data_IF_805899712898
#
_entry.id   IF_805899712898
#
_cell.length_a   1.000
_cell.length_b   1.000
_cell.length_c   1.000
_cell.angle_alpha   90.00
_cell.angle_beta   90.00
_cell.angle_gamma   90.00
#
_symmetry.space_group_name_H-M   'P 1'
#
loop_
_entity.id
_entity.type
_entity.pdbx_description
1 polymer ?
#
# COMPACT_ATOMS: atom_id res chain seq x y z
N UNK A 1 -34.39 26.52 -34.97
CA UNK A 1 -33.78 27.09 -34.05
C UNK A 1 -34.12 26.71 -32.54
N UNK A 2 -33.32 26.62 -31.88
CA UNK A 2 -32.95 26.19 -30.58
C UNK A 2 -34.31 26.70 -29.57
N UNK A 3 -35.08 25.89 -29.29
CA UNK A 3 -36.52 26.25 -28.56
C UNK A 3 -36.35 26.07 -27.36
N UNK A 4 -35.47 25.46 -26.75
CA UNK A 4 -34.72 25.28 -25.47
C UNK A 4 -33.42 25.16 -24.96
N UNK A 5 -33.15 25.89 -24.12
CA UNK A 5 -31.89 25.94 -24.10
C UNK A 5 -31.28 26.06 -22.08
N UNK A 6 -30.42 25.12 -22.03
CA UNK A 6 -30.03 24.52 -20.19
C UNK A 6 -28.40 25.20 -20.38
N UNK A 7 -27.97 25.67 -20.04
CA UNK A 7 -26.42 26.21 -19.83
C UNK A 7 -26.22 25.96 -18.21
N UNK A 8 -25.22 24.67 -18.00
CA UNK A 8 -24.88 24.52 -16.92
C UNK A 8 -23.38 24.56 -16.62
N UNK A 9 -22.65 25.06 -15.66
CA UNK A 9 -21.07 25.58 -15.62
C UNK A 9 -21.41 26.54 -13.85
N UNK A 10 -19.80 26.84 -13.60
CA UNK A 10 -19.32 27.41 -13.01
C UNK A 10 -18.59 28.42 -12.99
N UNK A 11 -19.16 29.77 -12.99
CA UNK A 11 -18.01 30.75 -13.78
C UNK A 11 -16.93 31.50 -12.62
N UNK A 12 -16.82 30.44 -11.79
CA UNK A 12 -15.96 30.65 -10.54
C UNK A 12 -14.59 29.55 -10.62
N UNK A 13 -14.95 28.66 -11.34
CA UNK A 13 -13.50 27.86 -12.35
C UNK A 13 -13.06 28.43 -13.41
N UNK A 14 -12.74 26.96 -13.83
CA UNK A 14 -11.67 27.53 -14.84
C UNK A 14 -12.44 28.11 -16.27
N UNK A 15 -11.77 28.77 -17.08
CA UNK A 15 -11.89 29.37 -18.53
C UNK A 15 -11.84 29.00 -19.25
N UNK A 16 -12.66 28.71 -20.25
CA UNK A 16 -12.32 28.59 -21.60
C UNK A 16 -10.68 28.85 -21.71
N UNK A 17 -10.04 27.82 -22.45
CA UNK A 17 -8.37 27.93 -22.70
C UNK A 17 -8.28 28.99 -24.13
N UNK A 18 -7.50 29.82 -24.56
CA UNK A 18 -7.35 30.77 -25.58
C UNK A 18 -6.07 30.59 -25.70
N UNK A 19 -5.28 29.92 -26.89
CA UNK A 19 -3.70 29.89 -27.38
C UNK A 19 -3.35 31.22 -27.23
N UNK A 20 -4.04 32.38 -27.50
CA UNK A 20 -3.23 33.76 -27.79
C UNK A 20 -3.49 34.38 -26.63
N UNK A 21 -2.65 34.79 -25.23
CA UNK A 21 -2.21 35.53 -24.58
C UNK A 21 -3.70 37.17 -24.60
N UNK A 22 -3.24 37.42 -25.23
CA UNK A 22 -3.49 39.25 -25.44
C UNK A 22 -5.34 39.11 -26.04
N UNK A 23 -5.67 37.95 -26.44
CA UNK A 23 -6.91 38.05 -26.73
C UNK A 23 -8.05 37.74 -25.08
N UNK A 24 -6.92 37.12 -24.05
CA UNK A 24 -7.45 36.99 -22.95
C UNK A 24 -8.04 37.83 -22.16
N UNK A 25 -9.00 37.82 -21.17
CA UNK A 25 -8.98 38.73 -20.39
C UNK A 25 -8.31 39.19 -19.49
N UNK A 26 -7.42 38.44 -18.57
CA UNK A 26 -6.57 38.48 -17.88
C UNK A 26 -5.21 39.95 -18.87
N UNK A 27 -5.34 39.93 -20.40
CA UNK A 27 -4.59 40.65 -21.04
C UNK A 27 -5.35 42.43 -21.15
N UNK A 28 -4.10 43.53 -21.16
CA UNK A 28 -5.08 44.40 -21.39
C UNK A 28 -5.84 44.64 -22.76
N UNK A 29 -5.37 43.95 -23.86
CA UNK A 29 -6.11 44.04 -24.89
C UNK A 29 -6.60 43.10 -24.60
N UNK A 30 -7.25 41.99 -24.38
CA UNK A 30 -7.99 41.43 -24.18
C UNK A 30 -9.32 41.55 -23.36
N UNK A 31 -9.38 42.38 -22.59
CA UNK A 31 -10.07 43.00 -21.89
C UNK A 31 -11.39 43.27 -22.64
N UNK A 32 -11.00 44.12 -24.06
CA UNK A 32 -11.82 44.28 -24.90
C UNK A 32 -12.48 43.08 -25.72
N UNK A 33 -12.21 42.22 -25.70
CA UNK A 33 -12.02 40.91 -27.15
C UNK A 33 -12.99 39.69 -26.28
N UNK A 34 -12.32 39.83 -24.76
CA UNK A 34 -12.90 38.54 -23.67
C UNK A 34 -13.16 37.33 -24.20
N UNK A 35 -12.57 36.95 -24.87
CA UNK A 35 -12.48 35.15 -25.72
C UNK A 35 -12.77 34.08 -24.84
N UNK A 36 -12.41 34.46 -23.76
CA UNK A 36 -12.35 33.94 -22.93
C UNK A 36 -13.67 33.39 -21.68
N UNK A 37 -14.53 34.35 -21.86
CA UNK A 37 -15.40 34.77 -21.00
C UNK A 37 -16.22 34.02 -21.66
N UNK A 38 -17.00 32.80 -21.09
CA UNK A 38 -17.85 32.09 -21.40
C UNK A 38 -18.75 32.20 -21.94
N UNK A 39 -20.23 31.98 -22.24
CA UNK A 39 -21.62 32.59 -22.60
C UNK A 39 -22.14 32.62 -21.56
N UNK A 40 -22.18 31.17 -20.57
CA UNK A 40 -22.50 31.29 -19.32
C UNK A 40 -22.25 32.39 -18.72
N UNK A 41 -20.91 33.05 -18.07
CA UNK A 41 -20.36 33.58 -17.20
C UNK A 41 -21.23 35.40 -18.28
N UNK A 42 -21.60 35.85 -19.35
CA UNK A 42 -21.76 36.64 -19.82
C UNK A 42 -23.35 36.94 -19.12
N UNK A 43 -24.06 35.88 -19.12
CA UNK A 43 -25.71 36.18 -18.90
C UNK A 43 -25.94 36.33 -17.32
N UNK A 44 -24.85 35.74 -16.54
CA UNK A 44 -24.64 35.91 -14.87
C UNK A 44 -24.25 37.52 -14.42
N UNK A 45 -23.43 37.61 -15.73
CA UNK A 45 -23.02 38.87 -15.06
C UNK A 45 -23.45 40.28 -15.74
N UNK A 46 -24.17 40.02 -16.80
CA UNK A 46 -25.00 40.85 -17.67
C UNK A 46 -23.93 42.31 -18.01
N UNK A 47 -23.07 41.91 -18.46
CA UNK A 47 -21.96 42.77 -18.93
C UNK A 47 -22.32 43.16 -20.35
N UNK A 48 -22.31 44.44 -20.80
CA UNK A 48 -22.36 45.53 -22.23
C UNK A 48 -23.92 44.96 -22.87
N UNK A 49 -24.58 45.15 -22.13
CA UNK A 49 -25.75 45.27 -23.13
C UNK A 49 -26.55 44.19 -22.66
N UNK A 50 -26.35 42.84 -22.60
CA UNK A 50 -26.98 41.66 -22.21
C UNK A 50 -28.34 41.31 -21.13
N UNK A 51 -28.96 41.06 -21.63
CA UNK A 51 -30.07 40.03 -20.32
C UNK A 51 -29.30 39.17 -19.26
N UNK A 52 -29.20 40.10 -18.58
CA UNK A 52 -28.69 39.41 -16.98
C UNK A 52 -29.87 37.96 -16.81
N UNK A 53 -29.69 36.81 -16.71
CA UNK A 53 -30.45 35.88 -16.47
C UNK A 53 -30.29 35.55 -14.86
N UNK A 54 -30.87 35.16 -14.32
CA UNK A 54 -30.82 34.51 -12.78
C UNK A 54 -30.43 33.41 -12.49
N UNK A 55 -29.74 32.85 -12.17
CA UNK A 55 -28.97 31.33 -11.91
C UNK A 55 -29.48 30.53 -10.79
N UNK A 56 -29.87 29.59 -11.11
CA UNK A 56 -29.89 28.57 -9.85
C UNK A 56 -28.96 27.84 -9.50
N UNK A 57 -28.15 28.23 -7.92
CA UNK A 57 -27.31 27.06 -7.78
C UNK A 57 -27.68 26.43 -6.97
N UNK A 58 -26.80 25.07 -6.78
CA UNK A 58 -26.34 24.13 -6.14
C UNK A 58 -26.03 24.32 -4.75
N UNK A 59 -26.61 24.04 -3.74
CA UNK A 59 -25.69 24.64 -2.37
C UNK A 59 -24.84 23.53 -1.52
N UNK A 60 -25.52 22.47 -1.80
CA UNK A 60 -25.07 21.06 -1.06
C UNK A 60 -23.92 20.65 -1.57
N UNK A 61 -22.73 20.49 -1.34
CA UNK A 61 -21.21 19.97 -1.74
C UNK A 61 -21.78 18.36 -1.18
N UNK A 62 -21.45 17.30 -1.96
CA UNK A 62 -21.32 16.03 -1.31
C UNK A 62 -19.73 15.35 -1.72
N UNK A 63 -18.97 16.26 -1.98
CA UNK A 63 -17.02 15.52 -2.43
C UNK A 63 -16.31 15.36 -1.25
N UNK A 64 -15.94 16.72 -0.79
CA UNK A 64 -14.67 17.17 0.02
C UNK A 64 -15.39 17.18 1.45
N UNK A 65 -14.46 16.71 1.76
CA UNK A 65 -14.05 16.94 3.98
C UNK A 65 -14.65 18.71 4.29
N UNK A 66 -15.36 18.75 5.08
CA UNK A 66 -15.61 19.57 6.00
C UNK A 66 -14.22 20.58 6.34
N UNK A 67 -13.43 19.90 6.69
CA UNK A 67 -12.19 20.76 6.73
C UNK A 67 -11.49 21.71 5.34
N UNK A 68 -11.92 20.84 4.48
CA UNK A 68 -11.01 21.74 2.89
C UNK A 68 -12.33 22.49 1.98
N UNK A 69 -13.46 21.99 2.38
CA UNK A 69 -14.79 22.62 2.14
C UNK A 69 -14.52 23.92 2.56
N UNK A 70 -14.83 24.61 3.66
CA UNK A 70 -13.99 25.50 4.67
C UNK A 70 -13.08 26.37 3.79
N UNK A 71 -12.40 25.99 3.21
CA UNK A 71 -11.21 26.82 2.37
C UNK A 71 -11.65 27.58 1.04
N UNK A 72 -13.20 26.67 0.57
CA UNK A 72 -13.40 27.54 -0.57
C UNK A 72 -14.72 28.02 0.36
N UNK A 73 -15.98 27.99 0.79
CA UNK A 73 -16.30 28.34 1.47
C UNK A 73 -16.37 29.89 1.59
N UNK A 74 -15.30 30.42 2.82
CA UNK A 74 -15.43 31.19 3.03
C UNK A 74 -14.11 32.16 2.09
N UNK A 75 -14.20 31.86 0.94
CA UNK A 75 -13.50 32.75 0.04
C UNK A 75 -13.77 32.74 -1.27
N UNK A 76 -14.74 31.69 -1.43
CA UNK A 76 -15.86 31.87 -3.14
C UNK A 76 -17.28 31.47 -3.03
N UNK A 77 -17.37 30.46 -2.09
CA UNK A 77 -18.95 29.91 -1.93
C UNK A 77 -19.10 30.03 -0.60
N UNK A 78 -19.80 31.64 0.05
CA UNK A 78 -19.96 31.81 0.93
C UNK A 78 -21.50 30.93 1.25
N UNK A 79 -22.46 30.26 0.65
CA UNK A 79 -23.62 29.77 1.04
C UNK A 79 -23.43 28.50 0.89
N UNK A 80 -22.32 27.65 0.78
CA UNK A 80 -21.79 26.41 0.57
C UNK A 80 -22.30 25.30 1.81
N UNK A 81 -23.00 24.81 1.58
CA UNK A 81 -23.44 23.42 2.87
C UNK A 81 -22.41 22.13 2.33
N UNK A 82 -22.20 21.74 3.59
CA UNK A 82 -21.60 19.93 3.57
C UNK A 82 -22.68 19.38 3.67
N UNK A 83 -22.44 17.99 2.72
CA UNK A 83 -23.60 16.74 2.73
C UNK A 83 -23.17 15.89 3.80
N UNK A 84 -23.86 15.22 4.61
CA UNK A 84 -24.14 14.24 4.96
C UNK A 84 -22.92 13.54 5.25
N UNK A 85 -22.79 12.67 3.91
CA UNK A 85 -21.89 11.74 3.50
C UNK A 85 -20.13 12.47 3.69
N UNK A 86 -19.88 13.54 3.90
CA UNK A 86 -18.91 14.47 3.57
C UNK A 86 -18.04 14.34 5.06
N UNK A 87 -19.24 14.06 6.34
CA UNK A 87 -18.39 13.92 7.90
C UNK A 87 -18.01 12.62 7.53
N UNK A 88 -18.75 11.45 6.72
CA UNK A 88 -17.95 10.12 7.51
C UNK A 88 -17.25 9.62 6.88
N UNK A 89 -15.92 10.55 6.12
CA UNK A 89 -14.78 10.42 5.77
C UNK A 89 -13.91 9.45 6.50
N UNK A 90 -13.15 8.67 6.53
CA UNK A 90 -11.66 8.37 7.41
C UNK A 90 -10.65 9.32 7.54
N UNK A 91 -9.97 9.63 8.31
CA UNK A 91 -9.19 10.34 8.53
C UNK A 91 -7.76 9.70 7.99
N UNK A 92 -6.58 10.48 6.93
CA UNK A 92 -5.84 10.03 6.18
C UNK A 92 -4.46 9.08 6.97
N UNK A 93 -4.66 7.65 6.69
CA UNK A 93 -3.45 7.39 7.59
C UNK A 93 -2.20 7.71 7.24
N UNK A 94 -1.41 7.87 8.35
CA UNK A 94 0.07 8.17 8.38
C UNK A 94 0.22 9.59 8.64
N UNK A 95 -1.05 10.18 8.95
CA UNK A 95 -0.53 12.12 9.37
C UNK A 95 -1.21 12.38 10.68
N UNK A 96 -1.09 13.56 11.26
CA UNK A 96 -1.26 14.12 12.45
C UNK A 96 -2.97 15.29 11.02
N UNK A 97 -2.47 15.56 10.31
CA UNK A 97 -3.62 16.64 9.94
C UNK A 97 -4.08 16.05 8.42
N UNK A 98 -5.51 15.82 8.23
CA UNK A 98 -6.27 15.76 7.09
C UNK A 98 -5.57 16.79 6.01
N UNK A 99 -5.69 17.88 6.07
CA UNK A 99 -5.08 19.04 5.36
C UNK A 99 -4.40 19.92 6.33
N UNK A 100 -2.67 19.86 5.07
CA UNK A 100 -1.31 20.34 5.74
C UNK A 100 -1.00 21.46 4.58
N UNK A 101 -0.35 22.43 5.27
CA UNK A 101 0.58 23.46 4.77
C UNK A 101 2.34 22.94 4.78
N UNK A 102 2.89 22.88 3.94
CA UNK A 102 4.32 22.46 4.33
C UNK A 102 5.01 23.63 3.76
N UNK A 103 5.31 24.67 4.43
CA UNK A 103 5.98 26.02 4.28
C UNK A 103 7.30 25.71 4.08
N UNK A 104 7.93 26.52 2.84
CA UNK A 104 9.46 26.13 3.08
C UNK A 104 9.53 27.44 1.86
N UNK A 105 11.00 28.02 2.18
CA UNK A 105 11.52 28.86 1.71
C UNK A 105 13.16 28.45 -0.09
N UNK A 106 13.19 27.27 -0.42
CA UNK A 106 13.92 26.77 -1.19
C UNK A 106 13.45 27.55 -2.65
N UNK A 107 14.29 28.19 -2.85
CA UNK A 107 14.12 28.69 -4.42
C UNK A 107 14.20 28.15 -5.02
N UNK A 108 13.48 28.28 -6.31
CA UNK A 108 12.62 28.50 -7.82
C UNK A 108 13.96 28.01 -8.90
N UNK A 109 14.16 27.12 -9.85
CA UNK A 109 15.64 27.12 -10.55
C UNK A 109 15.20 27.62 -11.87
N UNK A 110 15.97 28.75 -11.87
CA UNK A 110 15.55 29.47 -13.62
C UNK A 110 15.95 28.51 -14.75
N UNK A 111 14.90 28.10 -15.25
CA UNK A 111 15.27 27.61 -16.70
C UNK A 111 15.54 28.84 -17.13
N UNK A 112 16.36 28.72 -18.29
CA UNK A 112 16.64 29.58 -19.23
C UNK A 112 15.97 30.38 -19.88
N UNK A 113 15.84 31.35 -20.44
CA UNK A 113 14.52 32.35 -21.27
C UNK A 113 14.72 31.99 -22.72
N UNK A 114 13.97 30.36 -22.76
CA UNK A 114 12.86 30.42 -23.75
C UNK A 114 11.44 30.71 -23.75
N UNK A 115 11.05 31.23 -25.06
CA UNK A 115 10.01 31.67 -25.16
C UNK A 115 8.67 30.40 -25.13
N UNK A 116 8.77 29.48 -24.54
CA UNK A 116 8.07 28.46 -24.86
C UNK A 116 7.28 28.15 -23.10
N UNK A 117 6.30 29.05 -22.35
CA UNK A 117 5.41 29.02 -21.43
C UNK A 117 6.35 28.74 -20.19
N UNK A 118 6.70 29.50 -19.64
CA UNK A 118 7.34 29.64 -18.06
C UNK A 118 7.32 28.70 -17.17
N UNK A 119 8.37 27.94 -17.66
CA UNK A 119 8.85 26.39 -17.27
C UNK A 119 9.55 26.32 -15.49
N UNK A 120 8.74 27.45 -14.85
CA UNK A 120 9.19 27.07 -13.44
C UNK A 120 9.01 25.60 -13.06
N UNK A 121 10.58 25.28 -12.70
CA UNK A 121 10.49 24.22 -11.69
C UNK A 121 11.31 24.63 -9.88
N UNK A 122 10.79 23.62 -9.02
CA UNK A 122 11.34 23.78 -7.43
C UNK A 122 11.58 22.16 -7.37
N UNK A 123 13.15 21.75 -7.30
CA UNK A 123 13.79 20.65 -7.02
C UNK A 123 13.45 19.96 -5.67
N UNK A 124 13.32 20.69 -5.28
CA UNK A 124 12.96 20.57 -3.58
C UNK A 124 11.42 19.67 -3.23
N UNK A 125 10.69 20.54 -4.06
CA UNK A 125 9.31 20.23 -4.02
C UNK A 125 9.02 18.47 -4.40
N UNK A 126 10.08 18.49 -5.75
CA UNK A 126 9.91 17.32 -6.65
C UNK A 126 10.19 15.99 -5.69
N UNK A 127 11.12 16.37 -5.54
CA UNK A 127 11.77 15.84 -4.12
C UNK A 127 10.35 15.02 -2.64
N UNK A 128 10.29 16.17 -2.38
CA UNK A 128 9.36 16.19 -1.05
C UNK A 128 8.45 15.32 -1.96
N UNK A 129 7.63 15.28 -2.69
CA UNK A 129 6.25 14.70 -3.48
C UNK A 129 6.51 13.44 -3.51
N UNK A 130 7.85 13.07 -4.40
CA UNK A 130 8.09 11.62 -4.24
C UNK A 130 8.12 11.05 -3.63
N UNK A 131 8.69 11.19 -2.24
CA UNK A 131 8.54 10.69 -1.16
C UNK A 131 7.38 10.74 -0.34
N UNK A 132 6.44 11.59 -0.34
CA UNK A 132 5.26 11.63 -0.18
C UNK A 132 4.43 10.60 -0.40
N UNK A 133 4.61 10.25 -1.66
CA UNK A 133 4.12 9.62 -2.70
C UNK A 133 4.04 8.25 -2.02
N UNK A 134 5.41 8.08 -2.02
CA UNK A 134 6.17 6.85 -1.99
C UNK A 134 5.53 6.51 -0.34
N UNK A 135 5.50 7.18 0.98
CA UNK A 135 4.86 7.39 2.13
C UNK A 135 3.50 6.59 2.15
N UNK A 136 2.44 7.91 1.67
CA UNK A 136 1.21 6.96 1.18
C UNK A 136 1.01 5.70 0.35
N UNK A 137 1.27 5.35 -0.44
CA UNK A 137 1.59 3.80 -0.91
C UNK A 137 2.19 3.29 0.14
N UNK A 138 3.17 3.40 1.00
CA UNK A 138 3.24 2.31 1.87
C UNK A 138 2.76 2.04 2.81
N UNK A 139 1.69 2.80 2.63
CA UNK A 139 0.20 3.31 4.32
C UNK A 139 -1.17 2.21 3.39
N UNK A 140 -0.93 1.78 1.97
CA UNK A 140 -1.76 1.11 1.28
C UNK A 140 -2.60 1.75 0.63
N UNK A 141 -2.38 3.43 0.37
CA UNK A 141 -3.01 3.81 -1.06
C UNK A 141 -2.94 3.57 -2.23
N UNK A 142 -3.33 2.27 -2.86
CA UNK A 142 -2.51 1.88 -4.40
C UNK A 142 -3.70 1.89 -5.11
N UNK A 143 -4.70 2.58 -5.27
CA UNK A 143 -5.72 2.64 -6.05
C UNK A 143 -5.66 3.72 -7.11
N UNK A 144 -5.74 3.72 -8.31
CA UNK A 144 -5.72 5.09 -9.01
C UNK A 144 -6.42 6.17 -8.72
N UNK A 145 -7.07 5.98 -7.87
CA UNK A 145 -7.99 7.19 -7.56
C UNK A 145 -7.49 7.67 -5.92
N UNK A 146 -6.73 6.89 -5.31
CA UNK A 146 -6.29 7.32 -4.10
C UNK A 146 -5.00 8.45 -4.03
N UNK A 147 -4.09 8.67 -4.81
CA UNK A 147 -3.37 9.87 -4.68
C UNK A 147 -3.37 10.46 -6.34
N UNK A 148 -3.38 11.90 -6.31
CA UNK A 148 -3.15 12.81 -7.12
C UNK A 148 -2.38 13.82 -6.98
N UNK A 149 -1.50 13.79 -7.73
CA UNK A 149 -0.89 15.02 -7.62
C UNK A 149 -0.56 16.02 -8.94
N UNK A 150 -0.65 17.39 -8.25
CA UNK A 150 -1.31 18.56 -9.29
C UNK A 150 -0.02 19.56 -9.02
N UNK A 151 0.54 20.00 -9.84
CA UNK A 151 1.24 21.42 -9.99
C UNK A 151 0.46 22.46 -11.40
N UNK A 152 1.05 23.54 -10.94
CA UNK A 152 0.50 24.10 -11.88
C UNK A 152 1.28 24.78 -12.80
N UNK A 153 2.36 23.96 -13.14
CA UNK A 153 3.54 24.47 -14.21
C UNK A 153 4.00 23.33 -14.63
N UNK A 154 4.11 22.92 -15.76
CA UNK A 154 4.50 22.03 -17.19
C UNK A 154 5.61 21.31 -16.36
N UNK A 155 6.76 22.36 -16.33
CA UNK A 155 8.31 21.98 -16.29
C UNK A 155 8.62 21.32 -14.97
N UNK A 156 7.53 21.29 -13.66
CA UNK A 156 7.33 20.50 -13.00
C UNK A 156 6.61 19.54 -13.37
N UNK A 157 5.77 19.29 -13.98
CA UNK A 157 4.96 18.26 -14.26
C UNK A 157 5.95 16.85 -15.03
N UNK A 158 6.58 17.67 -15.93
CA UNK A 158 7.75 16.61 -16.31
C UNK A 158 8.96 16.32 -15.19
N UNK A 159 9.53 16.69 -14.34
CA UNK A 159 10.22 16.20 -13.41
C UNK A 159 9.90 15.74 -12.17
N UNK A 160 8.27 15.80 -11.85
CA UNK A 160 7.76 14.79 -10.91
C UNK A 160 7.56 13.70 -11.99
N UNK A 161 7.05 13.53 -13.19
CA UNK A 161 7.04 12.42 -14.35
C UNK A 161 8.37 11.39 -14.19
N UNK A 162 9.37 11.89 -14.12
CA UNK A 162 10.58 11.66 -14.88
C UNK A 162 10.65 10.74 -13.15
N UNK A 163 11.24 11.80 -12.07
CA UNK A 163 11.33 10.90 -10.53
C UNK A 163 10.33 10.13 -9.92
N UNK A 164 9.04 10.15 -10.02
CA UNK A 164 8.06 8.88 -10.50
C UNK A 164 8.42 7.98 -10.95
N UNK A 165 8.72 7.74 -12.16
CA UNK A 165 9.29 6.86 -13.19
C UNK A 165 9.65 5.70 -12.80
N UNK A 166 10.73 6.47 -11.87
CA UNK A 166 11.49 5.34 -11.50
C UNK A 166 11.12 4.29 -10.50
N UNK A 167 10.11 4.83 -9.99
CA UNK A 167 9.39 4.08 -8.46
C UNK A 167 8.31 3.33 -9.00
N UNK A 168 7.65 3.73 -10.09
CA UNK A 168 5.92 4.10 -10.20
C UNK A 168 5.62 4.24 -11.46
N UNK A 169 4.44 3.41 -11.93
CA UNK A 169 3.32 3.47 -13.03
C UNK A 169 2.48 5.09 -12.76
N UNK A 170 3.31 5.55 -13.80
CA UNK A 170 2.30 7.41 -13.66
C UNK A 170 1.29 7.29 -15.00
N UNK A 171 0.25 7.52 -14.53
CA UNK A 171 -1.26 7.88 -15.23
C UNK A 171 -1.40 9.14 -15.65
N UNK A 172 -0.86 9.88 -16.87
CA UNK A 172 -0.97 11.11 -17.66
C UNK A 172 -1.80 11.12 -18.40
N UNK A 173 -2.90 12.50 -19.17
CA UNK A 173 -3.64 11.95 -19.89
C UNK A 173 -3.40 12.44 -20.98
N UNK A 174 -3.59 11.94 -22.12
CA UNK A 174 -3.13 12.29 -23.60
C UNK A 174 -3.08 13.80 -23.79
N UNK A 175 -3.92 14.60 -23.55
CA UNK A 175 -3.62 16.18 -23.29
C UNK A 175 -2.26 16.74 -22.58
N UNK A 176 -2.30 16.23 -21.67
CA UNK A 176 -0.97 16.72 -20.74
C UNK A 176 0.58 15.72 -21.46
N UNK A 177 0.23 15.03 -21.92
CA UNK A 177 1.72 13.65 -22.36
C UNK A 177 1.92 14.34 -23.61
N UNK A 178 0.58 14.98 -24.81
CA UNK A 178 0.96 15.55 -25.68
C UNK A 178 1.80 17.41 -25.78
N UNK A 179 1.13 17.80 -24.64
CA UNK A 179 2.11 18.84 -24.35
C UNK A 179 3.69 18.50 -23.57
N UNK A 180 3.77 17.58 -22.92
CA UNK A 180 4.74 17.36 -22.42
C UNK A 180 5.67 16.72 -23.85
N UNK A 181 5.05 15.79 -24.43
CA UNK A 181 5.71 15.81 -26.10
C UNK A 181 5.97 16.69 -26.91
N UNK A 182 5.24 17.18 -26.69
CA UNK A 182 5.62 18.95 -27.87
C UNK A 182 6.83 19.67 -27.36
N UNK A 183 7.20 19.59 -25.95
CA UNK A 183 8.35 20.11 -25.20
C UNK A 183 9.69 18.91 -25.38
N UNK A 184 9.51 18.01 -25.51
CA UNK A 184 10.70 16.56 -25.26
C UNK A 184 10.94 16.35 -26.84
N UNK A 185 12.16 16.37 -27.61
CA UNK A 185 12.46 14.94 -28.52
C UNK A 185 12.79 13.79 -27.70
N UNK A 186 11.10 12.93 -28.47
CA UNK A 186 11.37 11.41 -27.83
C UNK A 186 12.75 10.98 -26.69
N UNK A 187 12.02 10.14 -25.93
CA UNK A 187 12.89 8.62 -25.54
C UNK A 187 12.09 7.78 -25.05
N UNK A 188 11.69 6.76 -25.27
CA UNK A 188 11.35 5.15 -24.76
C UNK A 188 10.91 4.70 -23.86
N UNK A 189 10.31 3.46 -24.08
CA UNK A 189 9.37 2.27 -23.20
C UNK A 189 10.43 1.83 -21.74
N UNK A 190 9.81 1.52 -20.88
CA UNK A 190 9.99 0.36 -19.89
C UNK A 190 8.93 -0.62 -19.42
N UNK A 191 8.98 -1.50 -18.99
CA UNK A 191 7.74 -2.57 -18.46
C UNK A 191 8.79 -2.35 -17.11
N UNK A 192 7.71 -2.08 -16.30
CA UNK A 192 7.53 -2.27 -15.16
C UNK A 192 6.04 -3.02 -14.05
N UNK A 193 6.27 -3.16 -13.16
CA UNK A 193 5.30 -4.22 -11.81
C UNK A 193 4.33 -3.69 -11.91
N UNK A 194 2.88 -4.65 -11.58
CA UNK A 194 2.42 -4.19 -12.62
C UNK A 194 0.59 -4.03 -10.97
N UNK A 195 1.36 -3.42 -10.31
CA UNK A 195 -0.08 -3.06 -8.90
C UNK A 195 0.03 -1.39 -8.45
N UNK A 196 0.96 -0.77 -8.95
CA UNK A 196 0.53 0.78 -8.19
C UNK A 196 0.94 1.74 -9.47
N UNK A 197 -0.26 2.21 -9.64
CA UNK A 197 -0.62 3.42 -10.43
C UNK A 197 -0.50 5.29 -9.55
N UNK A 198 -0.19 5.92 -10.46
CA UNK A 198 -0.26 7.27 -9.37
C UNK A 198 -0.79 8.34 -10.49
N UNK A 199 -2.10 8.73 -10.46
CA UNK A 199 -2.05 10.62 -10.68
C UNK A 199 -1.40 11.21 -11.13
N UNK A 200 -0.67 11.53 -12.29
CA UNK A 200 -0.09 12.88 -12.12
C UNK A 200 -1.01 13.81 -13.53
N UNK A 201 -1.37 15.18 -13.21
CA UNK A 201 -1.83 16.07 -13.88
C UNK A 201 -1.70 17.38 -13.34
N UNK A 202 -1.82 18.24 -14.56
CA UNK A 202 -1.86 19.54 -14.10
C UNK A 202 -3.12 20.48 -14.06
N UNK A 203 -3.24 21.11 -13.44
CA UNK A 203 -4.42 21.90 -12.52
C UNK A 203 -5.57 22.26 -13.86
N UNK A 204 -4.74 22.83 -14.86
CA UNK A 204 -6.36 23.34 -16.19
C UNK A 204 -6.34 21.51 -16.59
N UNK A 205 -5.97 20.65 -16.54
CA UNK A 205 -6.19 19.27 -17.00
C UNK A 205 -7.32 18.32 -15.87
N UNK A 206 -7.20 18.56 -14.84
CA UNK A 206 -7.65 17.98 -13.65
C UNK A 206 -9.28 18.42 -13.71
N UNK A 207 -9.99 18.93 -14.18
CA UNK A 207 -11.13 19.66 -14.13
C UNK A 207 -11.79 18.85 -14.12
N UNK A 208 -12.63 18.42 -13.34
CA UNK A 208 -14.02 17.20 -13.03
C UNK A 208 -13.55 16.03 -12.74
N UNK A 209 -12.28 15.77 -12.13
CA UNK A 209 -11.66 14.58 -11.52
C UNK A 209 -11.37 15.17 -10.27
N UNK A 210 -11.41 14.02 -9.54
CA UNK A 210 -11.36 14.09 -7.93
C UNK A 210 -10.62 12.78 -7.15
N UNK A 211 -9.70 13.13 -6.35
CA UNK A 211 -8.95 11.80 -5.36
C UNK A 211 -9.18 11.84 -4.34
N UNK A 212 -8.44 10.60 -3.39
CA UNK A 212 -8.83 10.71 -2.18
C UNK A 212 -8.00 11.74 -1.13
N UNK A 213 -6.60 11.91 -1.82
CA UNK A 213 -5.55 12.33 -1.08
C UNK A 213 -4.61 13.19 -2.63
N UNK A 214 -5.06 14.70 -2.32
CA UNK A 214 -4.05 15.56 -3.43
C UNK A 214 -3.26 15.90 -2.73
N UNK A 215 -1.69 15.92 -3.15
CA UNK A 215 -0.68 16.46 -3.02
C UNK A 215 -0.90 17.63 -4.17
N UNK A 216 0.03 18.85 -3.68
CA UNK A 216 -0.24 20.16 -4.58
C UNK A 216 1.27 20.85 -4.13
N UNK A 217 1.60 20.50 -5.37
CA UNK A 217 3.00 21.84 -5.65
C UNK A 217 2.77 23.10 -6.10
N UNK A 218 3.27 23.88 -5.17
CA UNK A 218 2.98 25.05 -5.56
C UNK A 218 4.07 25.94 -6.55
N UNK A 219 5.50 25.29 -6.24
CA UNK A 219 6.51 25.46 -6.57
C UNK A 219 7.15 27.19 -6.75
N UNK A 220 6.41 28.49 -6.66
CA UNK A 220 7.03 29.28 -6.34
C UNK A 220 7.29 29.62 -5.21
N UNK A 221 8.91 30.51 -5.12
CA UNK A 221 9.37 30.86 -4.07
C UNK A 221 10.02 32.19 -4.49
N UNK A 222 10.84 33.15 -3.89
CA UNK A 222 11.09 34.13 -3.61
C UNK A 222 12.67 33.52 -4.53
N UNK A 223 12.73 34.40 -6.10
CA UNK A 223 14.02 34.43 -6.37
C UNK A 223 14.31 35.89 -6.26
N UNK A 224 15.84 36.02 -6.36
CA UNK A 224 16.87 37.11 -6.83
C UNK A 224 15.91 38.18 -8.01
N UNK A 225 15.08 37.50 -8.87
CA UNK A 225 14.57 38.46 -9.85
C UNK A 225 13.46 39.50 -10.09
N UNK A 226 13.31 40.86 -9.95
CA UNK A 226 12.83 41.79 -9.80
C UNK A 226 11.45 41.78 -9.81
N UNK A 227 10.99 40.58 -10.27
CA UNK A 227 9.47 40.44 -10.13
C UNK A 227 9.10 39.17 -9.81
N UNK A 228 8.86 39.26 -8.54
CA UNK A 228 7.84 38.30 -7.60
C UNK A 228 6.57 38.28 -7.80
N UNK A 229 6.37 37.12 -9.19
CA UNK A 229 4.90 36.55 -9.22
C UNK A 229 4.52 35.68 -8.68
N UNK A 230 3.68 35.24 -8.54
CA UNK A 230 2.79 33.77 -8.54
C UNK A 230 2.03 33.20 -9.65
N UNK A 231 2.21 34.11 -10.81
CA UNK A 231 1.76 33.62 -12.12
C UNK A 231 0.23 33.10 -12.09
N UNK A 232 0.29 31.92 -13.02
CA UNK A 232 -0.80 31.44 -12.64
C UNK A 232 -1.56 31.02 -11.44
N UNK A 233 -0.98 31.01 -9.73
CA UNK A 233 -1.98 31.12 -9.33
C UNK A 233 -2.94 32.49 -8.26
N UNK A 234 -2.33 33.43 -9.09
CA UNK A 234 -2.99 34.43 -8.66
C UNK A 234 -4.72 35.00 -9.40
N UNK A 235 -4.96 33.52 -10.54
CA UNK A 235 -6.48 33.76 -10.66
C UNK A 235 -6.79 32.79 -9.41
N UNK A 236 -7.88 33.21 -9.20
CA UNK A 236 -9.00 32.28 -8.48
C UNK A 236 -9.52 31.61 -8.70
N UNK A 237 -10.15 31.66 -10.02
CA UNK A 237 -10.17 30.45 -10.98
C UNK A 237 -9.86 29.27 -10.94
N UNK A 238 -8.22 29.57 -10.84
CA UNK A 238 -7.44 28.16 -11.29
C UNK A 238 -7.07 27.94 -9.49
N UNK A 239 -7.03 28.85 -8.21
CA UNK A 239 -7.16 28.28 -7.09
C UNK A 239 -8.59 27.54 -6.52
N UNK A 240 -9.56 27.96 -6.98
CA UNK A 240 -10.73 27.09 -6.34
C UNK A 240 -10.69 25.97 -7.27
N UNK A 241 -10.36 25.73 -8.60
CA UNK A 241 -10.17 24.49 -9.08
C UNK A 241 -9.16 23.52 -8.36
N UNK A 242 -8.01 24.38 -8.11
CA UNK A 242 -6.75 23.81 -7.08
C UNK A 242 -7.39 23.04 -6.14
N UNK A 243 -7.79 23.96 -5.13
CA UNK A 243 -8.49 23.50 -3.88
C UNK A 243 -9.75 22.66 -3.30
N UNK A 244 -10.54 22.44 -4.43
CA UNK A 244 -11.54 21.35 -5.03
C UNK A 244 -11.38 19.94 -5.15
N UNK A 245 -9.74 19.40 -4.88
CA UNK A 245 -9.86 17.90 -5.75
C UNK A 245 -9.83 16.93 -4.84
N UNK A 246 -9.21 17.34 -3.93
CA UNK A 246 -9.64 16.37 -2.30
C UNK A 246 -10.27 16.26 -2.07
N UNK A 247 -10.63 14.52 -1.61
CA UNK A 247 -12.22 14.20 -0.91
C UNK A 247 -11.62 13.90 0.60
N UNK A 248 -10.24 13.46 0.89
CA UNK A 248 -10.33 12.84 2.30
C UNK A 248 -8.95 13.86 2.93
N UNK A 249 -7.89 14.08 1.90
CA UNK A 249 -6.92 14.85 2.36
C UNK A 249 -5.82 15.83 1.43
N UNK A 250 -5.62 16.85 1.69
CA UNK A 250 -5.15 17.62 1.00
C UNK A 250 -3.66 18.07 1.74
N UNK A 251 -2.88 18.20 0.99
CA UNK A 251 -1.34 18.37 1.50
C UNK A 251 -0.64 19.66 0.26
N UNK A 252 -0.56 20.91 0.95
CA UNK A 252 0.25 21.83 -0.24
C UNK A 252 1.47 22.39 0.22
N UNK A 253 2.50 22.20 -1.12
CA UNK A 253 4.07 22.48 -0.76
C UNK A 253 3.99 23.61 -1.63
N UNK A 254 4.99 24.82 -0.92
CA UNK A 254 4.99 25.97 -1.32
C UNK A 254 6.17 27.19 -0.31
N UNK A 255 5.73 28.16 -0.77
CA UNK A 255 6.14 29.36 0.27
C UNK A 255 4.47 30.00 0.58
N UNK A 256 4.00 29.75 1.86
CA UNK A 256 2.79 30.18 2.52
C UNK A 256 2.74 32.32 2.16
N UNK A 257 4.34 32.63 2.91
CA UNK A 257 4.50 34.05 2.66
C UNK A 257 4.53 34.69 1.49
N UNK A 258 4.92 33.95 0.40
CA UNK A 258 4.91 34.64 -0.97
C UNK A 258 3.51 34.29 -1.46
N UNK A 259 2.98 33.27 -1.25
CA UNK A 259 1.30 33.26 -1.88
C UNK A 259 0.33 34.21 -0.97
N UNK A 260 0.78 34.35 -0.03
CA UNK A 260 -0.28 35.28 0.94
C UNK A 260 -0.27 36.82 0.32
N UNK A 261 0.93 37.41 0.42
CA UNK A 261 1.53 38.58 -0.16
C UNK A 261 1.43 39.10 -1.46
N UNK A 262 1.06 37.87 -2.40
CA UNK A 262 0.92 38.02 -3.99
C UNK A 262 -0.47 37.75 -4.38
N UNK A 263 -1.64 37.21 -3.35
CA UNK A 263 -3.06 37.21 -3.96
C UNK A 263 -3.78 37.23 -2.39
N UNK A 264 -3.76 38.35 -1.95
CA UNK A 264 -4.97 38.83 -0.75
C UNK A 264 -6.41 38.48 -0.93
N UNK A 265 -7.09 38.37 -2.31
CA UNK A 265 -8.23 38.03 -1.95
C UNK A 265 -8.79 36.70 -2.02
N UNK A 266 -7.41 35.54 -2.00
CA UNK A 266 -7.84 33.93 -2.09
C UNK A 266 -6.76 33.58 -1.08
N UNK A 267 -5.62 33.34 -1.31
CA UNK A 267 -4.69 32.75 -0.62
C UNK A 267 -4.40 33.42 0.70
N UNK A 268 -4.47 34.43 1.17
CA UNK A 268 -3.96 35.20 2.39
C UNK A 268 -5.68 34.14 3.40
N UNK A 269 -6.37 34.44 2.83
CA UNK A 269 -7.97 33.97 3.74
C UNK A 269 -7.24 32.54 3.92
N UNK A 270 -6.79 31.82 3.11
CA UNK A 270 -5.87 30.08 3.38
C UNK A 270 -5.78 29.86 4.08
N UNK A 271 -4.52 30.67 3.85
CA UNK A 271 -3.18 30.30 4.74
C UNK A 271 -3.54 31.07 6.47
N UNK A 272 -4.56 32.09 6.65
CA UNK A 272 -5.13 32.10 7.47
C UNK A 272 -5.98 31.63 8.25
N UNK A 273 -6.71 30.55 7.79
CA UNK A 273 -7.23 29.61 7.90
C UNK A 273 -6.55 28.70 8.58
N UNK A 274 -5.92 28.20 7.46
CA UNK A 274 -4.48 26.77 7.90
C UNK A 274 -3.79 27.35 9.49
N UNK A 275 -3.47 28.80 9.58
CA UNK A 275 -2.44 29.22 10.38
C UNK A 275 -3.40 29.25 12.13
N UNK A 276 -4.78 29.40 12.15
CA UNK A 276 -5.66 29.58 13.13
C UNK A 276 -5.84 28.11 13.32
N UNK A 277 -5.70 26.77 12.49
CA UNK A 277 -6.38 25.23 12.69
C UNK A 277 -4.71 24.57 12.90
N UNK A 278 -3.14 25.51 12.71
CA UNK A 278 -2.17 25.01 13.27
C UNK A 278 -1.62 23.72 11.99
N UNK A 279 -2.59 24.37 10.98
CA UNK A 279 -2.20 23.05 10.00
C UNK A 279 -1.44 24.04 8.70
N UNK A 280 -0.17 24.50 9.15
CA UNK A 280 0.99 25.07 8.48
C UNK A 280 2.27 24.72 9.33
N UNK A 281 3.64 24.80 8.46
CA UNK A 281 4.16 24.02 9.21
C UNK A 281 5.78 23.77 8.23
N UNK A 282 6.93 24.04 9.09
CA UNK A 282 8.34 23.67 7.86
C UNK A 282 8.40 22.20 7.18
N UNK A 283 7.08 21.33 7.44
CA UNK A 283 7.59 19.93 7.24
C UNK A 283 5.92 19.13 7.48
N UNK A 284 6.27 18.35 7.04
CA UNK A 284 4.78 17.32 6.97
C UNK A 284 5.26 16.43 8.18
N UNK A 285 3.83 16.55 8.96
CA UNK A 285 3.63 16.30 10.19
C UNK A 285 3.12 14.64 10.05
N UNK A 286 4.05 13.78 10.31
CA UNK A 286 3.61 12.18 10.01
C UNK A 286 3.26 11.43 11.16
N UNK A 287 2.57 10.55 11.36
CA UNK A 287 2.22 9.82 12.61
C UNK A 287 2.01 8.40 12.50
N UNK A 288 2.49 7.32 13.38
CA UNK A 288 2.54 6.04 13.05
C UNK A 288 0.87 5.30 13.63
N UNK A 289 0.18 4.72 12.76
CA UNK A 289 -1.09 4.29 12.80
C UNK A 289 -0.84 3.10 14.41
N UNK A 290 0.07 2.87 14.38
CA UNK A 290 0.00 1.79 15.21
C UNK A 290 0.86 2.40 16.60
N UNK A 291 1.58 3.19 16.59
CA UNK A 291 2.09 3.91 17.37
C UNK A 291 2.43 5.24 17.55
N UNK A 292 0.86 6.03 18.16
CA UNK A 292 0.57 7.14 18.24
C UNK A 292 1.55 8.29 18.54
N UNK A 293 2.63 7.62 19.71
CA UNK A 293 3.47 8.59 20.48
C UNK A 293 4.62 8.45 19.50
N UNK A 294 4.59 7.77 17.84
CA UNK A 294 5.55 8.32 16.87
C UNK A 294 5.08 9.52 16.04
N UNK A 295 5.20 10.56 16.78
CA UNK A 295 5.17 11.85 16.14
C UNK A 295 6.16 12.31 15.24
N UNK A 296 6.18 12.54 14.12
CA UNK A 296 7.97 13.44 13.29
C UNK A 296 7.41 14.83 12.39
N UNK A 297 8.23 15.45 12.55
CA UNK A 297 7.81 16.50 11.33
C UNK A 297 9.06 16.36 9.83
N UNK A 298 8.90 16.11 9.38
CA UNK A 298 9.79 15.87 8.49
C UNK A 298 9.79 17.27 7.34
N UNK A 299 11.08 17.70 7.56
CA UNK A 299 11.16 19.06 6.44
C UNK A 299 11.72 18.75 5.45
N UNK A 300 13.16 17.29 5.31
CA UNK A 300 13.86 16.97 4.47
C UNK A 300 13.34 16.03 3.90
N UNK A 301 13.40 15.90 2.60
CA UNK A 301 12.97 14.25 1.54
C UNK A 301 13.39 13.18 3.05
N UNK A 302 15.26 13.10 2.57
CA UNK A 302 15.87 12.08 3.40
C UNK A 302 15.51 11.90 4.45
N UNK A 303 14.85 12.86 5.57
CA UNK A 303 14.20 11.81 6.98
C UNK A 303 13.04 10.79 6.62
N UNK A 304 12.48 10.75 5.69
CA UNK A 304 11.43 9.84 5.61
C UNK A 304 12.02 8.55 6.04
N UNK A 305 13.38 8.20 5.42
CA UNK A 305 13.89 7.06 4.94
C UNK A 305 14.43 7.16 6.75
N UNK A 306 14.74 8.22 7.65
CA UNK A 306 15.27 7.91 8.74
C UNK A 306 14.12 7.72 9.95
N UNK A 307 12.90 8.12 9.49
CA UNK A 307 11.93 8.14 10.70
C UNK A 307 11.20 6.62 10.39
N UNK A 308 10.55 6.30 8.88
CA UNK A 308 9.96 5.65 8.85
C UNK A 308 10.71 4.15 8.28
N UNK A 309 9.92 3.25 8.90
CA UNK A 309 10.42 1.64 8.11
C UNK A 309 9.98 1.48 6.91
N UNK A 310 11.43 0.91 6.47
CA UNK A 310 11.16 0.49 4.69
C UNK A 310 10.27 -0.52 4.70
N UNK A 311 9.47 -0.82 5.08
CA UNK A 311 7.67 -1.89 5.05
C UNK A 311 6.73 -1.27 5.45
N UNK A 312 6.99 0.18 5.68
CA UNK A 312 5.91 1.07 6.03
C UNK A 312 5.75 1.11 7.89
N UNK A 313 5.74 2.36 8.15
CA UNK A 313 5.76 2.11 10.20
C UNK A 313 6.75 3.40 10.43
N UNK A 314 6.44 3.00 11.83
CA UNK A 314 7.31 3.67 12.13
C UNK A 314 8.83 2.38 12.36
N UNK A 315 9.79 3.21 13.02
CA UNK A 315 11.45 2.53 13.53
C UNK A 315 11.11 1.96 14.88
N UNK A 316 9.58 1.68 15.39
CA UNK A 316 9.17 1.27 16.82
C UNK A 316 9.15 -0.22 16.54
N UNK A 317 9.06 -1.21 17.37
CA UNK A 317 8.95 -2.25 17.55
C UNK A 317 7.34 -2.61 17.56
N UNK A 318 7.31 -3.62 16.74
CA UNK A 318 5.65 -3.85 16.21
C UNK A 318 5.35 -4.41 18.46
N UNK A 319 3.77 -4.08 18.08
CA UNK A 319 3.55 -4.40 19.94
C UNK A 319 2.04 -5.68 19.29
N UNK A 320 1.63 -5.59 17.88
CA UNK A 320 0.83 -6.58 17.77
C UNK A 320 1.05 -7.86 18.04
N UNK A 321 0.68 -8.85 18.90
CA UNK A 321 0.88 -10.15 19.41
C UNK A 321 -0.30 -11.22 18.04
N UNK A 322 1.16 -12.23 17.89
CA UNK A 322 0.86 -13.05 17.19
C UNK A 322 0.19 -14.49 17.32
N UNK A 323 -0.38 -14.67 16.54
CA UNK A 323 -1.07 -16.16 16.67
C UNK A 323 -0.89 -17.19 18.13
N UNK A 324 0.77 -17.04 18.24
CA UNK A 324 1.08 -17.54 19.03
C UNK A 324 1.73 -17.27 21.15
N UNK A 325 0.85 -15.89 20.73
CA UNK A 325 0.97 -15.18 22.15
C UNK A 325 1.97 -14.23 22.59
N UNK A 326 3.03 -14.39 21.26
CA UNK A 326 4.50 -13.60 21.48
C UNK A 326 3.83 -12.41 20.95
N UNK A 327 4.68 -11.23 20.80
CA UNK A 327 4.73 -10.22 20.47
C UNK A 327 5.61 -9.80 19.11
N UNK A 328 5.32 -9.55 18.25
CA UNK A 328 5.70 -9.42 16.66
C UNK A 328 7.48 -8.53 17.30
N UNK A 329 8.34 -9.38 16.90
CA UNK A 329 9.44 -8.25 17.34
C UNK A 329 10.48 -7.44 15.53
N UNK A 330 9.71 -7.68 14.76
CA UNK A 330 9.69 -6.66 13.42
C UNK A 330 9.80 -5.11 13.95
N UNK A 331 10.55 -4.28 13.55
CA UNK A 331 9.79 -2.52 13.32
C UNK A 331 8.36 -2.81 12.94
N UNK A 332 7.78 -1.45 13.28
CA UNK A 332 6.63 -1.53 12.71
C UNK A 332 6.12 -1.94 11.13
N UNK A 333 5.71 -2.75 10.69
CA UNK A 333 5.08 -2.96 9.33
C UNK A 333 3.75 -2.65 8.74
N UNK A 334 3.33 -2.41 7.15
CA UNK A 334 2.56 -2.30 7.26
C UNK A 334 2.03 -3.70 5.94
N UNK A 335 2.78 -3.82 5.74
CA UNK A 335 2.74 -4.94 4.41
C UNK A 335 1.93 -6.30 5.07
N UNK A 336 1.54 -6.61 5.94
CA UNK A 336 0.87 -7.81 6.88
C UNK A 336 0.56 -7.15 7.97
N UNK A 337 -0.40 -6.25 8.04
CA UNK A 337 -0.99 -5.69 8.95
C UNK A 337 -1.93 -7.42 10.11
N UNK A 338 -2.34 -8.35 8.97
CA UNK A 338 -2.67 -9.48 9.85
C UNK A 338 -1.74 -10.60 10.32
N UNK A 339 -0.66 -10.05 10.34
CA UNK A 339 0.62 -10.91 10.64
C UNK A 339 0.79 -12.28 10.42
N UNK A 340 0.07 -12.96 9.50
CA UNK A 340 -0.08 -14.15 9.28
C UNK A 340 1.25 -14.52 8.56
N UNK A 341 2.32 -13.91 8.03
CA UNK A 341 3.29 -14.63 7.19
C UNK A 341 4.30 -14.06 8.95
N UNK A 342 4.35 -13.25 9.55
CA UNK A 342 5.26 -13.41 10.58
C UNK A 342 5.66 -14.53 11.52
N UNK A 343 7.06 -14.76 11.18
CA UNK A 343 7.43 -16.62 11.84
C UNK A 343 8.07 -15.91 13.14
N UNK A 344 7.33 -15.92 14.52
CA UNK A 344 7.87 -15.56 15.44
C UNK A 344 9.25 -16.40 16.32
N UNK A 345 10.48 -15.49 16.41
CA UNK A 345 11.61 -16.12 16.65
C UNK A 345 11.93 -15.89 17.97
N UNK A 346 11.04 -15.93 19.05
CA UNK A 346 11.05 -15.97 20.53
C UNK A 346 11.27 -17.35 21.10
N UNK A 347 11.53 -17.61 22.23
CA UNK A 347 11.46 -18.87 22.53
C UNK A 347 10.45 -19.38 22.72
N UNK A 348 9.90 -21.11 22.31
CA UNK A 348 8.48 -21.37 22.65
C UNK A 348 7.88 -21.37 24.29
N UNK A 349 6.76 -20.81 24.41
CA UNK A 349 6.42 -20.80 25.94
C UNK A 349 6.14 -22.08 26.21
N UNK A 350 5.34 -23.23 25.51
CA UNK A 350 4.57 -24.26 25.50
C UNK A 350 5.44 -25.18 26.29
N UNK A 351 4.51 -26.21 26.75
CA UNK A 351 5.10 -27.39 27.41
C UNK A 351 4.60 -28.50 26.88
N UNK A 352 5.41 -29.52 26.91
CA UNK A 352 5.01 -30.70 26.31
C UNK A 352 4.24 -31.84 27.07
N UNK A 353 3.31 -31.86 26.51
CA UNK A 353 1.48 -32.29 27.46
C UNK A 353 2.34 -33.83 27.78
N UNK A 354 3.00 -34.67 27.41
CA UNK A 354 3.53 -36.15 27.98
C UNK A 354 4.56 -35.66 28.71
N UNK A 355 5.47 -34.65 28.78
CA UNK A 355 6.35 -34.97 29.88
C UNK A 355 6.68 -33.53 30.61
N UNK A 356 6.05 -32.43 30.85
CA UNK A 356 5.97 -31.21 31.28
C UNK A 356 7.11 -30.61 31.01
N UNK A 357 8.03 -30.95 30.14
CA UNK A 357 9.26 -30.09 29.39
C UNK A 357 8.74 -28.74 29.17
N UNK A 358 9.61 -27.69 29.44
CA UNK A 358 9.61 -26.54 28.28
C UNK A 358 10.17 -26.81 26.93
N UNK A 359 9.51 -26.14 25.92
CA UNK A 359 10.01 -26.34 24.43
C UNK A 359 11.32 -25.56 24.30
N UNK A 360 12.33 -26.23 23.50
CA UNK A 360 13.69 -25.41 23.52
C UNK A 360 13.42 -25.26 22.31
N UNK A 361 12.08 -25.14 21.37
CA UNK A 361 12.30 -24.83 19.86
C UNK A 361 11.92 -23.34 20.10
N UNK A 362 12.30 -22.53 18.38
CA UNK A 362 11.63 -21.37 18.33
C UNK A 362 10.20 -21.46 18.29
N UNK A 363 9.13 -20.46 18.47
CA UNK A 363 7.84 -20.75 18.78
C UNK A 363 6.99 -20.75 16.71
N UNK A 364 7.93 -20.34 16.25
CA UNK A 364 7.41 -20.76 14.74
C UNK A 364 7.85 -22.08 14.10
N UNK A 365 8.62 -23.29 15.38
CA UNK A 365 8.36 -24.49 14.78
C UNK A 365 7.77 -25.39 15.46
N UNK A 366 6.90 -26.07 15.05
CA UNK A 366 6.22 -27.33 15.86
C UNK A 366 7.23 -27.50 16.83
N UNK A 367 6.54 -27.97 18.17
CA UNK A 367 7.22 -27.91 19.34
C UNK A 367 7.39 -29.99 18.91
N UNK A 368 6.61 -30.65 18.65
CA UNK A 368 6.91 -32.02 18.19
C UNK A 368 7.56 -32.93 19.51
N UNK A 369 8.16 -33.82 19.54
CA UNK A 369 8.82 -34.32 20.00
C UNK A 369 10.39 -33.84 21.10
N UNK A 370 10.21 -34.06 21.88
CA UNK A 370 10.81 -33.69 23.22
C UNK A 370 12.36 -33.89 23.62
N UNK A 371 13.17 -32.98 22.97
CA UNK A 371 14.83 -32.85 22.65
C UNK A 371 15.35 -32.68 24.22
N UNK A 372 14.30 -32.67 25.03
CA UNK A 372 15.51 -32.13 26.47
C UNK A 372 15.92 -33.58 26.73
N UNK A 373 17.47 -33.30 27.49
CA UNK A 373 18.25 -34.47 27.51
C UNK A 373 18.09 -35.08 29.36
N UNK A 374 17.42 -36.38 29.05
CA UNK A 374 17.08 -36.26 30.59
C UNK A 374 18.17 -37.54 31.00
N UNK A 375 19.32 -37.33 30.87
CA UNK A 375 20.44 -38.32 31.17
C UNK A 375 20.62 -39.85 31.07
N UNK A 376 20.62 -40.59 32.23
CA UNK A 376 20.90 -42.26 31.78
C UNK A 376 19.52 -42.82 31.45
N UNK A 377 19.40 -43.61 30.49
CA UNK A 377 17.85 -44.73 30.61
C UNK A 377 18.35 -46.02 30.84
N UNK A 378 17.94 -47.29 31.47
CA UNK A 378 17.97 -48.21 31.02
C UNK A 378 17.33 -48.63 30.15
N UNK A 379 17.41 -49.05 28.89
CA UNK A 379 16.53 -49.60 27.93
C UNK A 379 15.29 -51.30 28.42
N UNK A 380 14.39 -51.47 28.15
CA UNK A 380 13.74 -52.69 28.32
C UNK A 380 15.00 -53.96 27.85
N UNK A 381 15.65 -54.00 27.16
CA UNK A 381 16.83 -55.01 27.21
C UNK A 381 18.00 -54.86 27.72
N UNK A 382 18.50 -54.06 28.96
CA UNK A 382 19.16 -53.80 29.68
C UNK A 382 20.02 -53.21 29.26
N UNK A 383 20.19 -52.62 28.37
CA UNK A 383 21.15 -51.62 27.95
C UNK A 383 21.17 -50.01 27.97
N UNK A 384 22.71 -49.52 28.77
CA UNK A 384 22.40 -48.59 29.45
C UNK A 384 22.60 -47.13 28.07
N UNK A 385 21.72 -46.38 27.77
CA UNK A 385 21.64 -45.20 26.64
C UNK A 385 22.28 -44.01 27.46
N UNK A 386 23.25 -43.87 26.92
CA UNK A 386 23.81 -42.16 27.49
C UNK A 386 23.36 -41.28 27.08
N UNK A 387 23.19 -39.78 27.50
CA UNK A 387 22.47 -38.78 26.78
C UNK A 387 20.86 -38.68 26.33
N UNK A 388 19.89 -39.99 26.63
CA UNK A 388 19.12 -39.91 25.58
C UNK A 388 18.07 -38.46 26.05
N UNK A 389 17.68 -38.77 24.98
CA UNK A 389 16.08 -37.34 24.81
C UNK A 389 14.77 -38.09 25.09
N UNK A 390 14.33 -36.93 25.93
CA UNK A 390 13.19 -37.45 26.80
C UNK A 390 12.06 -38.30 25.63
N UNK A 391 12.01 -37.80 24.35
CA UNK A 391 10.84 -38.45 23.72
C UNK A 391 11.55 -40.48 23.54
N UNK A 392 12.58 -40.30 23.57
CA UNK A 392 13.39 -41.76 23.50
C UNK A 392 13.15 -42.80 25.04
N UNK A 393 12.96 -42.28 26.28
CA UNK A 393 12.35 -42.40 27.16
C UNK A 393 11.07 -42.97 27.17
N UNK A 394 9.90 -41.89 26.73
CA UNK A 394 8.99 -42.31 26.28
C UNK A 394 8.04 -43.96 25.54
N UNK A 395 8.71 -43.65 24.67
CA UNK A 395 8.76 -45.16 23.27
C UNK A 395 9.34 -45.94 24.05
N UNK A 396 8.63 -46.79 25.02
CA UNK A 396 9.27 -48.15 25.12
C UNK A 396 8.55 -49.18 24.32
N UNK A 397 8.10 -49.12 23.21
CA UNK A 397 7.53 -49.82 22.14
C UNK A 397 7.62 -49.31 20.60
N UNK A 398 8.36 -50.28 19.96
CA UNK A 398 8.72 -50.12 18.69
C UNK A 398 7.47 -50.87 17.39
N UNK A 399 7.37 -50.07 16.50
CA UNK A 399 5.95 -50.55 15.78
C UNK A 399 7.18 -50.90 14.05
N UNK A 400 7.11 -52.63 14.42
CA UNK A 400 7.24 -52.94 12.94
C UNK A 400 6.83 -52.42 11.04
N UNK A 401 7.62 -52.72 10.07
CA UNK A 401 7.16 -52.65 9.16
C UNK A 401 5.74 -53.09 8.34
N UNK A 402 5.43 -54.37 9.28
CA UNK A 402 4.70 -55.17 9.55
C UNK A 402 3.11 -54.99 10.23
N UNK A 403 3.38 -53.73 10.90
CA UNK A 403 2.15 -53.31 11.59
C UNK A 403 2.75 -53.81 12.98
N UNK A 404 3.10 -54.57 13.16
CA UNK A 404 3.38 -55.51 15.04
C UNK A 404 4.09 -54.61 15.52
N UNK A 405 3.81 -54.69 16.93
CA UNK A 405 4.77 -54.01 18.11
C UNK A 405 5.52 -55.04 18.76
N UNK A 406 6.92 -54.98 18.88
CA UNK A 406 7.87 -55.62 19.00
C UNK A 406 8.73 -54.85 20.23
N UNK A 407 8.97 -56.10 21.64
CA UNK A 407 9.41 -55.57 22.83
C UNK A 407 10.87 -56.01 22.64
N UNK A 408 11.29 -56.63 21.64
CA UNK A 408 12.65 -57.33 21.14
C UNK A 408 13.51 -56.80 20.31
N UNK A 409 13.80 -55.57 20.00
CA UNK A 409 14.81 -55.16 19.19
C UNK A 409 16.01 -54.92 19.64
N UNK A 410 16.88 -55.30 19.24
CA UNK A 410 18.44 -55.38 19.63
C UNK A 410 19.19 -54.43 18.90
N UNK A 411 19.56 -52.93 20.05
CA UNK A 411 19.89 -52.14 19.80
C UNK A 411 21.31 -51.47 18.59
N UNK A 412 21.61 -52.60 18.26
CA UNK A 412 23.11 -52.68 17.62
C UNK A 412 22.77 -52.86 16.25
N UNK A 413 21.97 -53.35 15.42
CA UNK A 413 21.18 -53.52 14.35
C UNK A 413 21.39 -51.98 13.49
N UNK A 414 22.56 -51.24 13.04
CA UNK A 414 22.22 -50.64 11.87
C UNK A 414 21.71 -50.20 10.96
N UNK A 415 21.07 -51.76 10.47
CA UNK A 415 20.26 -51.63 9.03
C UNK A 415 18.71 -51.75 9.41
N UNK A 416 17.87 -51.10 9.71
CA UNK A 416 16.41 -51.42 9.61
C UNK A 416 15.46 -52.22 8.61
N UNK A 417 16.26 -52.75 7.98
CA UNK A 417 15.69 -53.96 6.62
C UNK A 417 15.49 -55.10 6.94
N UNK A 418 16.22 -55.45 7.98
CA UNK A 418 15.69 -57.31 8.38
C UNK A 418 15.63 -57.96 9.83
N UNK A 419 14.21 -56.36 10.43
CA UNK A 419 14.03 -57.04 11.35
C UNK A 419 12.82 -58.40 11.60
N UNK A 420 13.34 -59.43 11.80
CA UNK A 420 12.26 -60.05 11.48
C UNK A 420 11.16 -60.22 12.50
N UNK A 421 9.95 -60.53 12.68
CA UNK A 421 9.12 -59.91 13.02
C UNK A 421 8.45 -61.84 14.06
N UNK A 422 8.35 -61.87 15.16
CA UNK A 422 7.96 -63.39 15.54
C UNK A 422 6.49 -63.49 16.13
N UNK A 423 6.07 -62.53 15.67
CA UNK A 423 4.79 -62.53 16.00
C UNK A 423 3.99 -63.52 14.84
N UNK A 424 3.08 -64.52 16.04
CA UNK A 424 2.31 -65.41 15.26
C UNK A 424 1.03 -65.40 14.22
N UNK A 425 1.15 -65.76 13.21
CA UNK A 425 0.19 -64.89 12.41
C UNK A 425 -0.95 -66.26 11.70
N UNK A 426 -1.90 -66.18 11.32
CA UNK A 426 -2.73 -67.35 10.27
C UNK A 426 -2.51 -66.34 8.83
N UNK A 427 -2.17 -67.49 8.01
CA UNK A 427 -2.01 -66.47 6.27
C UNK A 427 -2.51 -67.57 5.74
N UNK A 428 -3.33 -67.39 4.68
CA UNK A 428 -3.45 -67.75 3.55
C UNK A 428 -2.45 -67.89 2.39
N UNK A 429 -2.71 -68.90 2.22
CA UNK A 429 -1.71 -69.35 1.02
C UNK A 429 -2.42 -69.22 -0.84
N UNK A 430 -2.01 -69.10 -1.95
CA UNK A 430 -2.67 -69.02 -2.88
C UNK A 430 -3.47 -69.95 -3.49
N UNK A 431 -3.27 -71.02 -2.81
CA UNK A 431 -4.35 -72.31 -2.71
C UNK A 431 -5.54 -72.40 -1.79
N UNK A 432 -5.77 -71.42 -1.07
CA UNK A 432 -6.79 -70.90 -0.58
C UNK A 432 -6.98 -71.88 1.22
N UNK A 433 -5.58 -72.48 1.32
CA UNK A 433 -5.76 -72.76 2.79
C UNK A 433 -5.08 -71.85 3.98
N UNK A 434 -5.68 -71.99 4.82
CA UNK A 434 -4.83 -71.45 5.78
C UNK A 434 -3.76 -71.67 6.88
N UNK A 435 -2.69 -71.51 6.65
CA UNK A 435 -1.73 -71.85 7.47
C UNK A 435 -1.89 -71.03 9.14
N UNK A 436 -2.04 -71.86 10.15
CA UNK A 436 -2.21 -71.19 11.40
C UNK A 436 -0.94 -71.09 11.99
N UNK A 437 -0.42 -70.02 12.75
CA UNK A 437 0.21 -70.36 13.46
C UNK A 437 2.16 -70.08 13.35
N UNK A 438 2.12 -69.68 11.61
CA UNK A 438 3.35 -69.28 11.07
C UNK A 438 4.14 -67.55 11.87
N UNK A 439 5.49 -67.69 12.27
CA UNK A 439 6.07 -66.07 12.17
C UNK A 439 5.74 -65.17 10.91
N UNK A 440 5.32 -64.13 11.49
CA UNK A 440 4.88 -63.30 10.59
C UNK A 440 6.02 -62.97 9.36
N UNK A 441 7.38 -63.05 10.21
CA UNK A 441 8.57 -62.77 8.86
C UNK A 441 8.73 -64.30 7.75
N UNK A 442 8.28 -64.81 7.96
CA UNK A 442 8.25 -66.09 6.85
C UNK A 442 7.31 -66.02 6.17
N UNK A 443 6.37 -64.69 5.96
CA UNK A 443 5.27 -64.36 4.60
C UNK A 443 5.64 -63.33 3.93
N UNK A 444 7.07 -62.71 4.63
CA UNK A 444 7.59 -61.66 3.89
C UNK A 444 8.81 -61.93 3.24
N UNK A 445 9.54 -62.97 3.14
CA UNK A 445 10.70 -63.41 2.61
C UNK A 445 10.23 -64.60 1.61
N UNK A 446 10.47 -64.18 0.04
CA UNK A 446 9.96 -65.26 -0.93
C UNK A 446 10.66 -66.31 -1.27
N UNK A 447 10.73 -66.84 0.24
CA UNK A 447 10.45 -68.69 0.80
C UNK A 447 9.30 -69.51 0.31
N UNK A 448 9.27 -69.91 -0.66
CA UNK A 448 7.81 -71.10 -0.98
C UNK A 448 7.04 -71.35 0.48
N UNK A 449 6.49 -70.89 0.94
CA UNK A 449 5.62 -71.76 1.54
C UNK A 449 5.14 -72.94 0.95
N UNK A 450 5.09 -74.10 1.50
CA UNK A 450 4.84 -75.08 0.44
C UNK A 450 3.52 -76.24 1.42
N UNK A 451 2.54 -76.10 0.36
CA UNK A 451 1.04 -76.61 1.08
C UNK A 451 0.67 -77.78 0.95
N UNK A 452 1.59 -78.29 1.92
CA UNK A 452 1.08 -79.84 2.31
C UNK A 452 0.08 -80.23 2.34
N UNK A 453 -1.09 -79.91 1.70
CA UNK A 453 -2.40 -80.69 1.95
C UNK A 453 -2.23 -81.33 0.58
N UNK A 454 -2.29 -82.57 0.96
CA UNK A 454 -2.88 -84.03 -0.04
C UNK A 454 -4.35 -83.79 -0.58
N UNK A 455 -4.71 -83.31 -1.81
CA UNK A 455 -6.06 -83.60 -2.03
C UNK A 455 -5.45 -83.44 -3.95
N UNK A 456 -6.88 -84.90 -4.07
CA UNK A 456 -6.87 -85.63 -4.95
C UNK A 456 -6.78 -84.42 -6.36
N UNK A 457 -6.08 -84.47 -7.26
CA UNK A 457 -5.65 -83.72 -8.69
C UNK A 457 -6.47 -84.72 -9.77
N UNK A 458 -7.34 -83.88 -10.46
CA UNK A 458 -8.08 -84.48 -11.45
C UNK A 458 -7.72 -84.12 -12.45
N UNK A 459 -7.14 -84.74 -13.47
CA UNK A 459 -6.39 -84.30 -14.38
C UNK A 459 -7.45 -83.80 -15.75
N UNK A 460 -7.33 -82.76 -16.77
CA UNK A 460 -8.04 -82.97 -17.61
C UNK A 460 -8.66 -83.31 -18.46
N UNK A 461 -7.97 -84.94 -18.59
CA UNK A 461 -8.49 -86.32 -19.14
C UNK A 461 -9.12 -87.03 -18.33
N UNK A 462 -10.40 -86.63 -16.81
CA UNK A 462 -10.74 -87.14 -16.10
C UNK A 462 -10.55 -88.38 -15.23
N UNK A 463 -9.30 -88.58 -15.04
CA UNK A 463 -9.00 -89.25 -13.70
C UNK A 463 -8.33 -88.68 -12.62
N UNK A 464 -8.47 -88.93 -11.62
CA UNK A 464 -7.72 -88.57 -10.40
C UNK A 464 -6.21 -89.53 -10.49
N UNK A 465 -5.73 -88.37 -10.27
CA UNK A 465 -4.17 -88.93 -9.43
C UNK A 465 -4.17 -89.19 -7.88
N UNK A 466 -4.27 -90.21 -7.19
CA UNK A 466 -4.04 -89.95 -6.00
C UNK A 466 -2.01 -89.86 -5.96
#
# INVERSE_FOLDING_TARGET
>A
STQHLILIGDHNQLRPHVATYSLSIESHIGENYQLDKSLFERFVDGTNNTIKIEKTRLLTQRRIRGEISDLIRYTIYDDLKDGENTTEYPNVSGVQHNVYFIDHDYPEEDCGSDLAMQSHVNMYEVKMVVEMVKYFVKYGYTKPKDIAVLTPYLGQMSKIKEALSESFIVDIDERDAQNIADMEEEESDTSKSLNQRVTLRTVDNFQGEEANIVIISLVRNYSDSKYNSIGFLKSKNRSNVLLSRAREGMYLIGNSKLMASKSEDMWAPVVNILRKRNQIGPGMPIECKHHPDCKNIVKVPEQFDEVCSPTGGCRSTCDIPLSCGHTCANECHFDNLEHKRVKCRKPCKNEHSKCGHKCLKLCYKDCGKCNVPVGEIILPCGHMLQNAECWESQNKEKELPCGHTSNYVECWKKDKVKIKCITSIDFELSCGHILEGIKCWRTQTNNTLECNFIGDITLPCGHALQ
#
